data_IF_622328840048
#
_entry.id   IF_622328840048
#
_cell.length_a   1.000
_cell.length_b   1.000
_cell.length_c   1.000
_cell.angle_alpha   90.00
_cell.angle_beta   90.00
_cell.angle_gamma   90.00
#
_symmetry.space_group_name_H-M   'P 1'
#
loop_
_entity.id
_entity.type
_entity.pdbx_description
1 polymer ?
#
# COMPACT_ATOMS: atom_id res chain seq x y z
N UNK A 1 20.86 2.34 -17.98
CA UNK A 1 19.85 2.69 -17.17
C UNK A 1 18.80 3.13 -18.02
N UNK A 2 17.47 2.60 -16.76
CA UNK A 2 15.72 3.04 -17.20
C UNK A 2 15.73 4.22 -17.30
N UNK A 3 15.33 4.81 -18.49
CA UNK A 3 14.72 6.20 -18.94
C UNK A 3 13.24 6.41 -18.77
N UNK A 4 13.18 7.43 -17.92
CA UNK A 4 12.05 7.96 -17.95
C UNK A 4 10.99 8.72 -18.71
N UNK A 5 10.34 8.57 -19.21
CA UNK A 5 9.40 9.47 -19.71
C UNK A 5 8.73 10.72 -18.99
N UNK A 6 8.08 11.79 -18.96
CA UNK A 6 7.43 12.27 -18.03
C UNK A 6 5.97 12.82 -18.83
N UNK A 7 4.68 12.97 -17.64
CA UNK A 7 3.70 13.61 -17.69
C UNK A 7 3.56 14.51 -16.51
N UNK A 8 2.85 15.71 -17.10
CA UNK A 8 2.93 16.56 -15.94
C UNK A 8 1.11 17.04 -15.72
N UNK A 9 0.77 16.35 -14.56
CA UNK A 9 -0.45 16.51 -14.40
C UNK A 9 -0.39 18.45 -13.82
N UNK A 10 -1.55 18.19 -12.92
CA UNK A 10 -1.46 19.69 -12.40
C UNK A 10 -0.98 19.84 -11.13
N UNK A 11 -0.88 18.40 -10.71
CA UNK A 11 0.13 17.92 -9.17
C UNK A 11 1.24 17.53 -9.52
N UNK A 12 1.36 17.35 -10.09
CA UNK A 12 2.71 16.36 -10.07
C UNK A 12 3.61 16.10 -11.35
N UNK A 13 4.93 15.84 -11.72
CA UNK A 13 5.62 15.73 -12.59
C UNK A 13 5.25 14.20 -12.55
N UNK A 14 4.92 12.89 -13.49
CA UNK A 14 4.95 11.76 -13.13
C UNK A 14 5.67 11.26 -14.12
N UNK A 15 6.95 10.38 -13.37
CA UNK A 15 8.03 9.38 -14.14
C UNK A 15 7.52 8.17 -14.10
N UNK A 16 7.45 7.68 -15.87
CA UNK A 16 6.64 6.33 -16.25
C UNK A 16 7.64 6.10 -17.54
N UNK A 17 7.25 4.82 -17.57
CA UNK A 17 7.97 3.80 -18.50
C UNK A 17 7.22 3.69 -19.40
N UNK A 18 7.57 3.51 -20.84
CA UNK A 18 6.71 3.04 -21.56
C UNK A 18 6.84 1.81 -23.35
N UNK A 19 6.32 1.22 -23.16
CA UNK A 19 6.49 0.38 -24.02
C UNK A 19 5.36 0.22 -25.30
N UNK A 20 5.65 0.21 -26.27
CA UNK A 20 4.91 -0.09 -28.06
C UNK A 20 4.20 1.26 -28.16
N UNK A 21 4.57 2.48 -28.16
CA UNK A 21 3.76 3.90 -27.86
C UNK A 21 2.89 3.77 -29.27
N UNK A 22 3.03 3.34 -30.08
CA UNK A 22 2.01 2.73 -30.81
C UNK A 22 1.07 2.09 -31.09
N UNK A 23 0.83 1.18 -29.52
CA UNK A 23 -0.24 0.36 -29.45
C UNK A 23 -1.92 0.66 -29.81
N UNK A 24 -2.69 0.37 -30.04
CA UNK A 24 -4.20 0.57 -30.32
C UNK A 24 -4.97 0.79 -28.69
N UNK A 25 -4.87 -0.04 -28.24
CA UNK A 25 -5.09 -0.09 -26.71
C UNK A 25 -4.12 -0.19 -25.38
N UNK A 26 -4.56 0.75 -24.05
CA UNK A 26 -3.91 1.18 -23.57
C UNK A 26 -3.89 0.03 -22.33
N UNK A 27 -2.52 -0.28 -21.52
CA UNK A 27 -2.56 -0.81 -20.44
C UNK A 27 -2.03 0.14 -19.69
N UNK A 28 -1.97 0.01 -18.03
CA UNK A 28 -1.64 0.84 -17.40
C UNK A 28 -1.14 0.06 -16.18
N UNK A 29 -0.21 -0.04 -16.04
CA UNK A 29 0.55 -1.59 -15.04
C UNK A 29 1.33 -0.56 -13.83
N UNK A 30 0.87 -0.33 -12.56
CA UNK A 30 0.69 0.14 -11.00
C UNK A 30 1.48 -0.86 -10.36
N UNK A 31 2.83 0.28 -9.87
CA UNK A 31 3.32 -0.90 -8.85
C UNK A 31 2.77 -0.68 -7.04
N UNK A 32 3.62 -1.35 -6.55
CA UNK A 32 3.00 -1.47 -4.76
C UNK A 32 4.48 -0.53 -4.33
N UNK A 33 3.90 -1.01 -2.99
CA UNK A 33 4.99 -0.41 -1.90
C UNK A 33 6.11 -2.08 -1.49
N UNK A 34 7.58 -1.68 -1.23
CA UNK A 34 8.18 -0.29 -1.58
C UNK A 34 9.03 -0.88 -3.05
N UNK A 35 8.20 -1.14 -4.45
CA UNK A 35 8.52 -1.57 -5.37
C UNK A 35 8.88 -0.31 -6.25
N UNK A 36 8.86 -0.44 -7.71
CA UNK A 36 9.41 0.32 -8.87
C UNK A 36 8.27 0.09 -10.14
N UNK A 37 8.07 0.56 -11.04
CA UNK A 37 7.84 0.35 -12.25
C UNK A 37 8.79 -0.31 -12.81
N UNK A 38 9.62 -0.76 -12.80
CA UNK A 38 11.01 -1.32 -13.43
C UNK A 38 10.66 -2.82 -12.82
N UNK A 39 10.23 -3.19 -12.16
CA UNK A 39 9.61 -4.60 -11.57
C UNK A 39 7.76 -5.02 -12.58
N UNK A 40 7.45 -4.71 -13.39
CA UNK A 40 6.80 -4.67 -14.30
C UNK A 40 7.45 -5.26 -16.19
N UNK A 41 8.80 -5.06 -15.93
CA UNK A 41 9.50 -5.01 -17.08
C UNK A 41 9.19 -6.64 -18.47
N UNK A 42 9.08 -7.85 -17.32
CA UNK A 42 8.06 -8.77 -18.59
C UNK A 42 6.98 -8.58 -18.44
N UNK A 43 5.68 -8.01 -17.76
CA UNK A 43 4.55 -8.14 -18.06
C UNK A 43 4.20 -6.81 -19.19
N UNK A 44 5.06 -5.85 -18.96
CA UNK A 44 4.80 -4.99 -20.22
C UNK A 44 5.20 -5.32 -21.79
N UNK A 45 6.53 -6.12 -21.54
CA UNK A 45 7.21 -6.88 -22.88
C UNK A 45 5.84 -7.84 -23.43
N UNK A 46 5.57 -8.18 -22.65
CA UNK A 46 4.30 -9.61 -23.16
C UNK A 46 3.00 -8.60 -23.41
N UNK A 47 2.53 -7.97 -22.86
CA UNK A 47 1.53 -6.98 -23.27
C UNK A 47 2.10 -6.49 -24.64
N UNK A 48 3.33 -5.59 -24.60
CA UNK A 48 3.57 -4.70 -26.07
C UNK A 48 3.51 -5.84 -26.76
N UNK A 49 3.59 -6.96 -26.92
CA UNK A 49 4.19 -7.91 -28.13
C UNK A 49 2.59 -8.52 -28.62
N UNK A 50 1.92 -8.12 -27.57
CA UNK A 50 0.25 -8.30 -27.94
C UNK A 50 -0.40 -7.04 -28.41
N UNK A 51 0.38 -5.78 -29.30
CA UNK A 51 -0.35 -5.09 -29.24
C UNK A 51 -0.40 -3.87 -28.26
N UNK A 52 -0.61 -3.82 -27.13
CA UNK A 52 -1.05 -2.95 -26.02
C UNK A 52 0.29 -1.62 -26.00
N UNK A 53 -0.20 -0.72 -26.11
CA UNK A 53 0.51 0.54 -25.01
C UNK A 53 0.75 0.70 -24.05
N UNK A 54 1.76 0.37 -23.70
CA UNK A 54 2.58 -0.13 -21.87
C UNK A 54 2.24 1.01 -21.45
N UNK A 55 2.09 1.74 -19.98
CA UNK A 55 2.35 2.67 -19.37
C UNK A 55 2.66 1.89 -18.10
N UNK A 56 3.92 2.14 -17.29
CA UNK A 56 4.13 1.77 -15.80
C UNK A 56 4.33 3.42 -15.11
N UNK A 57 3.33 4.21 -14.90
CA UNK A 57 3.81 5.42 -14.07
C UNK A 57 4.68 4.86 -12.90
N UNK A 58 5.39 5.87 -12.15
CA UNK A 58 5.89 6.01 -10.76
C UNK A 58 4.79 6.60 -9.82
N UNK A 59 4.05 5.59 -8.91
CA UNK A 59 3.54 6.35 -7.82
C UNK A 59 4.31 7.36 -7.11
N UNK A 60 3.27 8.55 -6.66
CA UNK A 60 3.89 9.58 -5.61
C UNK A 60 4.54 9.57 -4.44
N UNK A 61 6.18 10.10 -4.79
CA UNK A 61 7.04 9.34 -3.75
C UNK A 61 8.32 8.21 -4.56
N UNK A 62 7.94 8.02 -5.90
CA UNK A 62 8.36 7.09 -5.91
C UNK A 62 9.38 7.74 -7.43
N UNK A 63 10.49 7.13 -7.93
CA UNK A 63 11.56 7.08 -9.03
C UNK A 63 11.22 8.30 -9.26
N UNK A 64 11.82 9.24 -10.17
CA UNK A 64 11.94 10.74 -10.74
C UNK A 64 10.61 10.99 -10.29
N UNK A 65 9.17 10.77 -10.13
CA UNK A 65 7.91 11.31 -9.60
C UNK A 65 8.17 12.54 -8.91
N UNK A 66 7.84 13.48 -9.34
CA UNK A 66 7.93 14.65 -7.91
C UNK A 66 6.08 15.60 -8.14
N UNK A 67 6.08 15.90 -6.84
CA UNK A 67 5.38 17.62 -6.84
C UNK A 67 5.90 18.27 -7.56
N UNK A 68 4.95 19.34 -8.00
CA UNK A 68 5.21 20.71 -8.88
C UNK A 68 5.36 21.83 -7.58
N UNK A 69 4.68 21.67 -6.83
CA UNK A 69 4.50 22.59 -5.82
C UNK A 69 4.70 22.16 -4.49
N UNK A 70 5.85 22.73 -3.54
CA UNK A 70 6.76 22.50 -2.36
C UNK A 70 5.84 22.30 -1.30
N UNK A 71 5.04 23.66 -1.41
CA UNK A 71 4.26 24.06 -0.20
C UNK A 71 2.80 22.78 -0.25
N UNK A 72 2.61 21.67 -1.00
CA UNK A 72 1.91 20.88 -0.89
C UNK A 72 2.30 19.78 0.10
N UNK A 73 1.18 19.37 0.94
CA UNK A 73 1.81 17.87 1.93
C UNK A 73 2.46 16.88 1.46
N UNK A 74 3.13 16.04 1.47
CA UNK A 74 3.70 15.01 0.56
C UNK A 74 2.49 14.10 1.54
N UNK A 75 1.15 13.51 1.15
CA UNK A 75 0.20 12.64 0.97
C UNK A 75 0.41 11.44 0.53
N UNK A 76 0.62 9.99 1.22
CA UNK A 76 0.14 9.25 1.22
C UNK A 76 -1.25 8.29 0.57
N UNK A 77 -2.68 8.99 0.69
CA UNK A 77 -3.69 8.88 0.74
C UNK A 77 -4.00 8.12 -0.63
N UNK A 78 -4.94 6.65 -0.10
CA UNK A 78 -5.47 6.21 -1.19
C UNK A 78 -6.06 6.56 -2.17
N UNK A 79 -6.70 7.67 -1.84
CA UNK A 79 -7.82 8.66 -2.68
C UNK A 79 -6.59 9.70 -3.42
N UNK A 80 -5.94 9.66 -3.16
CA UNK A 80 -4.21 10.95 -3.48
C UNK A 80 -3.97 10.32 -4.75
N UNK A 81 -3.53 8.40 -4.25
CA UNK A 81 -3.18 7.67 -5.24
C UNK A 81 -4.52 7.56 -6.61
N UNK A 82 -5.54 7.29 -6.60
CA UNK A 82 -6.19 7.31 -7.61
C UNK A 82 -6.56 8.55 -8.06
N UNK A 83 -6.57 9.82 -7.88
CA UNK A 83 -6.86 11.35 -8.56
C UNK A 83 -5.60 10.99 -9.58
N UNK A 84 -4.13 10.67 -8.80
CA UNK A 84 -2.85 10.97 -10.10
C UNK A 84 -2.90 10.21 -10.92
N UNK A 85 -3.78 8.62 -10.89
CA UNK A 85 -3.83 7.71 -11.95
C UNK A 85 -4.99 8.43 -12.91
N UNK A 86 -5.89 8.62 -12.58
CA UNK A 86 -7.08 9.48 -13.32
C UNK A 86 -6.09 10.86 -14.37
N UNK A 87 -5.90 11.73 -13.29
CA UNK A 87 -4.66 12.75 -13.95
C UNK A 87 -3.83 12.78 -15.25
N UNK A 88 -3.03 11.69 -14.82
CA UNK A 88 -2.29 10.88 -15.66
C UNK A 88 -2.06 10.43 -16.84
N UNK A 89 -3.51 9.69 -16.86
CA UNK A 89 -4.17 9.25 -18.39
C UNK A 89 -4.55 10.03 -19.40
N UNK A 90 -5.24 11.24 -17.96
CA UNK A 90 -5.85 12.53 -18.85
C UNK A 90 -4.87 13.38 -19.80
N UNK A 91 -3.33 13.03 -18.97
CA UNK A 91 -2.68 14.11 -19.73
C UNK A 91 -1.98 13.73 -21.11
N UNK A 92 -1.85 12.09 -21.03
CA UNK A 92 -1.99 11.21 -21.97
C UNK A 92 -2.72 11.38 -22.87
N UNK A 93 -3.96 11.52 -22.93
CA UNK A 93 -5.01 11.55 -23.93
C UNK A 93 -5.22 9.87 -23.77
N UNK A 94 -5.07 9.33 -22.90
CA UNK A 94 -5.67 7.87 -22.76
C UNK A 94 -6.92 7.72 -22.27
N UNK A 95 -7.93 6.87 -23.10
CA UNK A 95 -9.25 6.53 -22.78
C UNK A 95 -9.43 4.94 -22.70
N UNK A 96 -9.96 5.07 -21.14
CA UNK A 96 -10.29 3.83 -20.80
C UNK A 96 -9.32 2.57 -20.98
N UNK A 97 -8.15 2.74 -20.27
CA UNK A 97 -7.12 1.92 -20.25
C UNK A 97 -7.52 0.72 -19.34
N UNK A 98 -6.81 -0.71 -20.28
CA UNK A 98 -6.63 -2.00 -18.92
C UNK A 98 -5.81 -1.35 -17.97
N UNK A 99 -6.30 -1.42 -16.70
CA UNK A 99 -5.47 -1.13 -15.05
C UNK A 99 -5.10 -2.39 -14.34
N UNK A 100 -3.72 -2.40 -14.60
CA UNK A 100 -3.45 -3.39 -13.46
C UNK A 100 -2.40 -2.83 -12.59
N UNK A 101 -3.00 -3.49 -11.05
CA UNK A 101 -2.26 -3.25 -9.93
C UNK A 101 -1.26 -4.14 -9.13
N UNK A 102 -0.57 -3.69 -7.99
CA UNK A 102 0.13 -4.92 -7.37
C UNK A 102 -0.05 -3.85 -5.88
N UNK A 103 -0.61 -4.59 -4.80
CA UNK A 103 -0.66 -3.43 -4.08
C UNK A 103 -1.01 -2.50 -3.85
N UNK A 104 -0.35 -1.37 -3.39
CA UNK A 104 -0.82 0.04 -3.55
C UNK A 104 -1.04 0.43 -4.84
N UNK A 105 -0.71 -0.37 -5.91
CA UNK A 105 -0.81 0.10 -7.53
C UNK A 105 -2.71 -0.28 -7.98
N UNK A 106 -2.79 -1.90 -7.08
CA UNK A 106 -3.87 -2.45 -6.87
C UNK A 106 -5.45 -1.17 -6.20
N UNK A 107 -4.50 -0.79 -5.34
CA UNK A 107 -5.92 0.17 -4.74
C UNK A 107 -5.39 1.83 -5.18
N UNK A 108 -4.54 2.07 -6.08
CA UNK A 108 -4.92 3.14 -6.82
C UNK A 108 -5.63 2.85 -8.02
N UNK A 109 -5.98 1.99 -8.75
CA UNK A 109 -6.60 1.63 -9.68
C UNK A 109 -7.66 1.29 -9.23
N UNK A 110 -8.39 0.31 -8.22
CA UNK A 110 -9.44 0.41 -7.46
C UNK A 110 -9.98 1.85 -7.19
N UNK A 111 -9.36 3.23 -6.75
CA UNK A 111 -9.99 4.43 -5.96
C UNK A 111 -10.12 4.59 -7.74
N UNK A 112 -9.26 4.68 -8.75
CA UNK A 112 -9.97 5.75 -9.56
C UNK A 112 -10.88 5.09 -10.26
N UNK A 113 -10.95 3.71 -10.57
CA UNK A 113 -12.53 3.48 -11.06
C UNK A 113 -13.65 4.06 -10.31
N UNK A 114 -13.68 3.74 -8.98
CA UNK A 114 -14.31 4.53 -7.86
C UNK A 114 -14.61 5.96 -7.75
N UNK A 115 -13.61 6.64 -8.49
CA UNK A 115 -14.20 8.01 -8.33
C UNK A 115 -14.44 8.38 -9.79
N UNK A 116 -14.18 7.63 -11.01
CA UNK A 116 -14.44 8.02 -12.29
C UNK A 116 -15.41 7.13 -13.14
N UNK A 117 -16.49 7.29 -13.70
CA UNK A 117 -16.94 6.11 -14.48
C UNK A 117 -16.83 5.96 -15.64
N UNK A 118 -16.56 4.49 -15.99
CA UNK A 118 -15.55 4.47 -16.92
C UNK A 118 -13.95 4.50 -17.31
N UNK A 119 -13.57 5.08 -15.95
CA UNK A 119 -11.83 4.94 -15.80
C UNK A 119 -11.25 4.18 -16.55
N UNK A 120 -11.95 2.66 -16.48
CA UNK A 120 -11.01 1.47 -16.99
C UNK A 120 -11.77 0.67 -18.08
N UNK A 121 -11.51 -0.09 -19.14
CA UNK A 121 -11.63 -1.05 -19.69
C UNK A 121 -11.87 -2.67 -18.85
N UNK A 122 -11.08 -2.42 -18.07
CA UNK A 122 -10.52 -3.20 -17.75
C UNK A 122 -9.95 -3.43 -16.29
N UNK A 123 -10.21 -4.11 -15.42
CA UNK A 123 -9.77 -4.25 -13.89
C UNK A 123 -8.90 -5.06 -13.57
N UNK A 124 -7.56 -5.02 -13.39
CA UNK A 124 -6.74 -6.58 -12.73
C UNK A 124 -6.08 -6.11 -11.42
N UNK A 125 -6.71 -7.02 -10.25
CA UNK A 125 -5.66 -6.01 -8.83
C UNK A 125 -4.51 -7.63 -8.39
N UNK A 126 -3.76 -7.56 -8.07
CA UNK A 126 -3.34 -8.37 -7.76
C UNK A 126 -2.38 -7.79 -6.00
N UNK A 127 -2.65 -8.93 -5.20
CA UNK A 127 -2.12 -8.95 -3.71
C UNK A 127 -2.60 -8.71 -2.75
N UNK A 128 -3.45 -7.29 -3.66
CA UNK A 128 -4.45 -6.74 -2.59
C UNK A 128 -5.76 -6.37 -3.24
N UNK A 129 -7.08 -7.02 -2.71
CA UNK A 129 -8.24 -6.87 -3.24
C UNK A 129 -9.09 -4.80 -2.99
N UNK A 130 -10.38 -4.99 -3.39
CA UNK A 130 -10.67 -4.22 -3.19
C UNK A 130 -11.09 -3.67 -1.40
N UNK A 131 -10.97 -2.75 -1.25
CA UNK A 131 -10.65 -2.16 0.68
C UNK A 131 -10.96 -0.81 0.72
N UNK A 132 -11.55 -0.21 1.75
CA UNK A 132 -11.55 0.81 2.43
C UNK A 132 -10.38 0.49 3.85
N UNK A 133 -9.73 1.85 4.15
CA UNK A 133 -8.70 1.31 5.21
C UNK A 133 -9.85 2.12 6.31
N UNK A 134 -10.47 1.15 6.60
CA UNK A 134 -11.95 1.52 7.96
C UNK A 134 -10.64 0.87 9.33
N UNK A 135 -10.77 2.42 9.87
CA UNK A 135 -9.89 2.61 11.53
C UNK A 135 -10.19 1.80 12.52
N UNK A 136 -11.43 1.18 12.25
CA UNK A 136 -12.58 0.25 13.31
C UNK A 136 -12.37 -1.63 12.77
N UNK A 137 -12.12 -1.78 11.00
CA UNK A 137 -11.48 -2.64 10.82
C UNK A 137 -10.65 -3.86 12.13
N UNK A 138 -11.70 -5.35 12.69
CA UNK A 138 -10.53 -6.30 12.88
C UNK A 138 -9.74 -6.67 12.60
N UNK A 139 -8.54 -6.49 13.37
CA UNK A 139 -7.18 -7.34 12.75
C UNK A 139 -7.36 -8.45 13.86
N UNK A 140 -6.79 -9.71 13.51
CA UNK A 140 -5.95 -10.79 14.47
C UNK A 140 -4.62 -10.44 14.41
N UNK A 141 -4.25 -10.55 15.88
CA UNK A 141 -2.82 -10.92 16.13
C UNK A 141 -1.86 -11.14 15.20
N UNK A 142 -1.91 -12.24 14.45
CA UNK A 142 -1.08 -12.42 13.48
C UNK A 142 -0.56 -11.58 12.25
N UNK A 143 -2.57 -11.04 11.81
CA UNK A 143 -2.26 -10.04 11.17
C UNK A 143 -1.60 -8.74 11.50
N UNK A 144 -1.89 -8.02 12.70
CA UNK A 144 -1.25 -7.16 13.23
C UNK A 144 0.51 -7.34 13.78
N UNK A 145 0.84 -8.65 13.40
CA UNK A 145 2.16 -9.34 13.43
C UNK A 145 3.16 -8.75 11.98
N UNK A 146 2.15 -9.24 10.81
CA UNK A 146 2.29 -9.36 9.29
C UNK A 146 2.60 -7.57 9.14
N UNK A 147 1.83 -6.79 9.92
CA UNK A 147 1.75 -5.28 9.43
C UNK A 147 2.47 -4.75 10.52
N UNK A 148 3.65 -5.63 11.34
CA UNK A 148 4.37 -4.57 12.03
C UNK A 148 5.31 -3.14 11.47
N UNK A 149 5.37 -2.96 10.08
CA UNK A 149 5.86 -2.08 9.18
C UNK A 149 5.32 -0.81 9.53
N UNK A 150 4.07 -0.72 9.34
CA UNK A 150 3.02 0.12 9.29
C UNK A 150 3.29 0.90 11.09
N UNK A 151 3.25 0.35 11.78
CA UNK A 151 3.46 0.27 12.89
C UNK A 151 4.41 1.23 13.90
N UNK A 152 6.04 0.60 13.40
CA UNK A 152 7.18 1.18 13.01
C UNK A 152 7.29 2.37 12.47
N UNK A 153 7.01 2.25 11.49
CA UNK A 153 7.11 4.43 10.42
C UNK A 153 5.96 4.95 10.73
N UNK A 154 5.06 4.79 11.59
CA UNK A 154 4.33 5.84 12.34
C UNK A 154 5.03 6.36 13.39
N UNK A 155 6.35 5.85 14.14
CA UNK A 155 7.15 6.30 14.89
C UNK A 155 7.99 7.46 14.72
N UNK A 156 8.51 8.25 15.48
CA UNK A 156 10.24 9.01 14.60
C UNK A 156 11.41 8.55 14.70
N UNK A 157 11.59 7.33 15.08
CA UNK A 157 12.28 6.00 15.13
C UNK A 157 12.29 5.32 13.77
N UNK A 158 11.27 5.01 13.38
CA UNK A 158 10.70 4.13 12.15
C UNK A 158 10.98 5.34 11.27
N UNK A 159 10.49 6.41 11.31
CA UNK A 159 10.54 7.25 10.20
C UNK A 159 12.31 7.82 9.75
N UNK A 160 13.04 8.02 10.76
CA UNK A 160 14.36 8.24 11.07
C UNK A 160 15.63 6.78 10.46
N UNK A 161 14.75 5.65 10.74
CA UNK A 161 15.33 4.13 9.77
C UNK A 161 15.21 4.33 8.49
N UNK A 162 14.21 4.81 8.19
CA UNK A 162 13.54 4.35 6.46
C UNK A 162 14.80 5.82 6.27
N UNK A 163 15.00 6.84 6.95
CA UNK A 163 15.94 7.92 6.16
C UNK A 163 17.54 7.50 5.89
N UNK A 164 17.46 7.05 7.24
CA UNK A 164 19.62 6.39 6.74
C UNK A 164 19.37 5.70 6.14
N UNK A 165 18.66 4.54 6.35
CA UNK A 165 18.66 3.02 4.89
C UNK A 165 17.46 2.45 4.43
N UNK A 166 16.83 3.47 4.15
CA UNK A 166 15.83 2.69 2.94
C UNK A 166 15.88 1.63 2.17
N UNK A 167 17.17 1.28 1.63
CA UNK A 167 17.33 0.23 0.70
C UNK A 167 17.20 -1.07 1.48
N UNK A 168 17.92 -0.92 2.91
CA UNK A 168 18.34 -2.22 3.69
C UNK A 168 16.49 -2.45 4.17
N UNK A 169 15.88 -1.18 4.65
CA UNK A 169 14.45 -1.64 4.60
C UNK A 169 13.25 -2.08 3.67
N UNK A 170 13.61 -1.40 2.44
CA UNK A 170 12.87 -2.27 1.27
C UNK A 170 13.45 -3.59 1.09
N UNK A 171 14.61 -3.55 1.23
CA UNK A 171 14.92 -5.11 1.01
C UNK A 171 14.41 -6.55 2.10
N UNK A 172 14.46 -5.74 3.04
CA UNK A 172 13.61 -6.69 4.60
C UNK A 172 12.38 -6.81 4.16
N UNK A 173 11.81 -5.99 3.21
CA UNK A 173 10.23 -5.87 2.86
C UNK A 173 10.00 -6.92 2.12
N UNK A 174 10.75 -7.19 0.68
CA UNK A 174 10.95 -8.15 -0.54
C UNK A 174 11.72 -9.08 0.07
N UNK A 175 12.27 -9.83 1.01
CA UNK A 175 12.55 -10.80 1.72
C UNK A 175 11.51 -11.20 2.46
N UNK A 176 10.60 -10.37 3.13
CA UNK A 176 9.46 -10.92 4.47
C UNK A 176 8.37 -11.19 3.18
N UNK A 177 8.18 -11.00 2.00
CA UNK A 177 6.94 -10.85 1.66
C UNK A 177 7.20 -11.50 -0.16
N UNK A 178 8.43 -12.13 -0.72
CA UNK A 178 8.43 -13.08 -1.28
C UNK A 178 9.33 -14.31 -0.97
N UNK A 179 8.91 -15.64 -1.69
CA UNK A 179 9.60 -16.92 -1.98
C UNK A 179 11.16 -16.59 -1.65
N UNK A 180 11.59 -17.72 -1.03
CA UNK A 180 13.11 -17.64 -1.10
C UNK A 180 14.00 -17.59 -2.57
N UNK A 181 14.99 -17.07 -2.33
CA UNK A 181 15.90 -17.01 -3.62
C UNK A 181 15.32 -16.04 -4.39
N UNK A 182 14.22 -15.29 -4.94
CA UNK A 182 13.27 -14.40 -5.51
C UNK A 182 14.17 -13.27 -5.78
N UNK A 183 14.82 -12.32 -4.39
CA UNK A 183 14.88 -11.30 -4.38
C UNK A 183 16.42 -11.50 -5.26
N UNK A 184 16.70 -10.51 -5.87
CA UNK A 184 17.91 -10.32 -6.59
C UNK A 184 18.56 -9.73 -5.47
N UNK A 185 20.51 -10.53 -5.96
CA UNK A 185 21.63 -9.60 -5.24
C UNK A 185 21.52 -8.36 -6.00
N UNK A 186 21.69 -7.19 -5.20
CA UNK A 186 22.43 -5.90 -5.60
C UNK A 186 23.04 -6.16 -6.88
N UNK A 187 22.76 -5.87 -7.97
CA UNK A 187 23.26 -5.33 -9.25
C UNK A 187 23.19 -3.87 -9.28
N UNK A 188 23.76 -3.12 -8.39
CA UNK A 188 23.74 -1.52 -8.42
C UNK A 188 24.96 -1.61 -8.53
N UNK A 189 25.59 -0.71 -9.23
CA UNK A 189 26.49 0.06 -10.01
C UNK A 189 26.14 1.52 -10.21
N UNK A 190 26.17 2.34 -9.69
CA UNK A 190 26.54 3.68 -10.38
C UNK A 190 25.55 4.78 -10.38
N UNK A 191 25.01 5.18 -9.41
CA UNK A 191 24.63 6.96 -9.30
C UNK A 191 24.63 7.29 -7.36
N UNK A 192 25.64 7.24 -7.07
CA UNK A 192 25.59 8.16 -5.68
C UNK A 192 26.20 9.90 -6.34
N UNK A 193 25.28 10.26 -6.52
CA UNK A 193 25.83 11.72 -6.60
C UNK A 193 25.44 12.18 -4.67
N UNK A 194 26.92 12.93 -4.44
CA UNK A 194 26.85 13.44 -3.08
C UNK A 194 26.09 14.51 -2.73
N UNK A 195 24.57 14.28 -2.23
CA UNK A 195 23.92 15.53 -2.06
C UNK A 195 24.64 16.27 -0.94
N UNK A 196 25.22 17.65 -1.59
CA UNK A 196 25.78 18.47 -0.52
C UNK A 196 24.67 18.76 0.61
N UNK A 197 25.34 18.62 2.07
CA UNK A 197 24.54 18.81 3.37
C UNK A 197 24.08 20.61 2.87
N UNK A 198 23.07 21.08 2.04
CA UNK A 198 22.32 22.30 2.84
C UNK A 198 22.02 22.57 3.96
N UNK A 199 22.33 23.40 4.79
CA UNK A 199 21.68 23.46 5.97
C UNK A 199 19.97 23.64 5.92
N UNK A 200 19.25 22.20 6.38
CA UNK A 200 18.02 22.42 6.49
C UNK A 200 17.72 23.51 7.98
N UNK A 201 17.08 24.64 7.52
CA UNK A 201 16.49 25.48 8.56
C UNK A 201 15.37 24.13 9.37
N UNK A 202 15.57 24.51 10.46
CA UNK A 202 14.74 23.45 11.10
C UNK A 202 12.88 23.72 11.73
N UNK A 203 12.22 23.99 10.48
CA UNK A 203 10.67 25.35 10.77
C UNK A 203 9.79 23.85 9.91
N UNK A 204 9.63 23.17 10.58
CA UNK A 204 8.02 22.67 10.15
C UNK A 204 8.27 21.80 8.63
N UNK A 205 8.48 20.14 8.67
CA UNK A 205 7.46 19.33 8.10
C UNK A 205 6.98 18.56 9.39
N UNK A 206 6.01 18.70 9.84
CA UNK A 206 5.12 18.01 10.44
C UNK A 206 4.25 16.29 9.77
N UNK A 207 4.74 15.28 9.71
CA UNK A 207 4.38 14.45 9.32
C UNK A 207 3.01 14.09 10.37
N UNK A 208 2.07 14.18 9.76
CA UNK A 208 0.89 13.90 10.43
C UNK A 208 0.31 12.35 9.71
N UNK A 209 0.47 11.74 10.93
CA UNK A 209 -0.38 10.61 10.61
C UNK A 209 -1.52 10.55 10.75
N UNK A 210 -2.57 10.83 9.85
CA UNK A 210 -3.84 10.36 9.90
C UNK A 210 -4.09 9.28 10.30
N UNK A 211 -4.76 9.03 11.44
CA UNK A 211 -5.72 7.75 12.34
C UNK A 211 -4.68 6.49 13.76
N UNK A 212 -4.49 7.70 14.44
CA UNK A 212 -4.95 7.11 15.81
C UNK A 212 -4.89 8.38 17.04
N UNK A 213 -6.29 9.20 17.18
CA UNK A 213 -6.57 9.33 18.39
C UNK A 213 -6.32 8.81 19.36
N UNK A 214 -5.15 8.87 20.08
CA UNK A 214 -4.79 8.11 21.38
C UNK A 214 -4.59 9.20 22.26
N UNK A 215 -5.62 9.84 23.01
CA UNK A 215 -5.12 10.94 24.11
C UNK A 215 -4.54 9.90 25.40
N UNK A 216 -3.44 9.92 25.43
CA UNK A 216 -2.79 9.57 26.81
C UNK A 216 -2.84 10.20 27.93
N UNK A 217 -3.92 10.34 28.77
CA UNK A 217 -4.02 10.27 29.72
C UNK A 217 -2.99 9.88 30.64
N UNK A 218 -2.68 10.38 32.23
CA UNK A 218 -1.86 10.32 32.98
C UNK A 218 -2.42 9.21 33.52
N UNK A 219 -1.47 7.81 34.43
CA UNK A 219 -2.34 7.58 35.60
C UNK A 219 -0.60 7.12 36.01
N UNK A 220 -0.31 7.47 37.15
CA UNK A 220 0.57 7.15 38.20
C UNK A 220 -0.19 6.07 39.19
N UNK A 221 0.67 5.14 39.56
CA UNK A 221 0.38 4.65 40.74
C UNK A 221 -0.66 3.39 40.77
N UNK A 222 0.16 2.14 40.59
CA UNK A 222 -0.47 1.59 42.33
C UNK A 222 0.60 -0.21 41.33
N UNK A 223 1.46 -0.07 42.75
CA UNK A 223 1.90 -1.44 42.19
C UNK A 223 1.15 -2.66 43.42
N UNK A 224 1.80 -4.09 43.23
CA UNK A 224 1.00 -5.08 44.16
C UNK A 224 1.21 -6.44 42.95
N UNK A 225 2.17 -6.81 43.17
CA UNK A 225 2.28 -8.54 43.65
C UNK A 225 1.03 -9.58 43.72
N UNK A 226 1.56 -10.62 42.89
CA UNK A 226 1.19 -12.00 43.36
C UNK A 226 1.85 -12.69 42.64
N UNK A 227 2.17 -14.01 43.73
CA UNK A 227 3.31 -15.09 42.94
C UNK A 227 2.81 -16.53 43.06
N UNK A 228 2.95 -17.32 42.42
CA UNK A 228 3.06 -18.94 42.95
C UNK A 228 1.88 -19.62 42.97
N UNK A 229 1.36 -20.29 41.97
CA UNK A 229 1.33 -21.79 41.83
C UNK A 229 0.65 -22.67 42.50
N UNK A 230 0.53 -24.00 42.42
CA UNK A 230 0.18 -25.09 41.00
C UNK A 230 -0.92 -25.69 40.95
N UNK A 231 -0.38 -26.65 39.59
CA UNK A 231 -0.61 -28.05 39.66
C UNK A 231 -2.02 -28.78 39.25
N UNK A 232 -2.13 -29.11 37.62
CA UNK A 232 -2.87 -29.87 36.93
C UNK A 232 -2.28 -30.60 35.98
N UNK A 233 -1.76 -32.04 35.37
CA UNK A 233 -1.33 -32.79 34.34
C UNK A 233 -2.67 -33.66 33.60
N UNK A 234 -2.68 -33.29 32.48
CA UNK A 234 -2.93 -34.71 31.96
C UNK A 234 -3.31 -34.30 30.42
N UNK A 235 -2.25 -34.94 29.47
CA UNK A 235 -2.00 -35.87 28.74
C UNK A 235 -3.98 -36.15 28.00
N UNK A 236 -4.22 -35.88 26.85
CA UNK A 236 -3.82 -36.58 25.54
C UNK A 236 -4.51 -37.41 24.95
N UNK A 237 -5.33 -37.49 23.60
CA UNK A 237 -6.07 -38.12 22.78
C UNK A 237 -6.18 -37.18 21.26
N UNK A 238 -5.46 -38.27 20.59
CA UNK A 238 -5.92 -37.79 18.80
C UNK A 238 -7.29 -37.95 18.30
N UNK A 239 -7.90 -37.17 17.47
CA UNK A 239 -8.38 -38.18 16.57
C UNK A 239 -9.28 -36.76 15.46
N UNK A 240 -8.69 -37.10 13.90
CA UNK A 240 -8.42 -36.76 13.15
C UNK A 240 -9.69 -37.84 12.66
N UNK A 241 -10.85 -37.17 12.04
CA UNK A 241 -11.74 -37.92 10.74
C UNK A 241 -13.65 -37.30 11.08
N UNK A 242 -13.82 -36.14 10.33
CA UNK A 242 -15.13 -36.39 9.59
C UNK A 242 -15.14 -34.90 8.50
N UNK A 243 -14.64 -34.74 7.18
CA UNK A 243 -15.76 -35.17 6.08
C UNK A 243 -16.90 -34.55 5.78
N UNK A 244 -16.68 -33.55 5.19
CA UNK A 244 -17.77 -33.01 4.52
C UNK A 244 -19.31 -33.42 4.43
N UNK A 245 -20.02 -32.23 4.75
CA UNK A 245 -21.76 -32.11 4.32
C UNK A 245 -21.53 -30.70 4.35
N UNK A 246 -21.88 -29.67 2.92
CA UNK A 246 -22.29 -28.71 2.99
C UNK A 246 -24.11 -28.72 3.14
N UNK A 247 -24.64 -27.54 3.34
CA UNK A 247 -26.21 -27.13 3.46
C UNK A 247 -25.85 -25.46 3.44
N UNK A 248 -25.96 -24.65 2.00
CA UNK A 248 -27.39 -24.64 1.54
C UNK A 248 -27.94 -23.04 2.28
N UNK A 249 -28.30 -22.08 1.93
CA UNK A 249 -28.89 -20.77 2.74
C UNK A 249 -30.42 -21.70 2.81
N UNK A 250 -30.59 -20.77 3.34
CA UNK A 250 -32.41 -20.11 3.47
C UNK A 250 -32.70 -19.14 5.42
N UNK A 251 -33.66 -18.49 4.55
CA UNK A 251 -33.36 -17.18 5.02
C UNK A 251 -34.62 -16.86 6.10
N UNK A 252 -34.30 -15.54 7.18
CA UNK A 252 -35.41 -15.12 7.49
C UNK A 252 -35.67 -15.10 9.24
N UNK A 253 -35.63 -14.03 10.31
CA UNK A 253 -36.51 -14.28 11.07
C UNK A 253 -36.36 -11.99 11.55
N UNK A 254 -36.70 -11.67 11.09
CA UNK A 254 -37.38 -10.61 11.70
C UNK A 254 -37.66 -10.65 13.13
N UNK A 255 -36.95 -10.04 14.06
CA UNK A 255 -38.16 -9.95 15.36
C UNK A 255 -37.10 -9.05 16.66
N UNK A 256 -37.35 -7.87 16.50
CA UNK A 256 -37.60 -6.80 17.76
C UNK A 256 -36.49 -7.08 18.30
N UNK A 257 -35.95 -6.25 19.56
CA UNK A 257 -35.45 -5.47 20.70
C UNK A 257 -34.88 -4.01 19.87
N UNK A 258 -35.61 -2.81 19.92
CA UNK A 258 -35.64 -1.84 20.80
C UNK A 258 -34.68 -1.38 21.98
N UNK A 259 -33.86 -0.41 21.43
CA UNK A 259 -33.80 0.73 23.44
C UNK A 259 -33.60 0.53 24.53
N UNK A 260 -32.76 0.74 25.03
CA UNK A 260 -32.40 1.29 26.34
C UNK A 260 -31.16 2.75 26.01
N UNK A 261 -31.90 3.89 26.70
CA UNK A 261 -30.99 4.92 26.35
C UNK A 261 -30.68 5.17 28.18
N UNK A 262 -29.65 5.63 28.43
CA UNK A 262 -28.87 6.56 29.39
C UNK A 262 -29.18 5.97 30.78
N UNK A 263 -28.38 6.52 31.46
CA UNK A 263 -27.97 7.49 32.71
C UNK A 263 -27.64 6.29 33.91
N UNK A 264 -27.20 6.64 34.84
CA UNK A 264 -26.30 7.76 35.10
C UNK A 264 -25.32 7.17 36.12
N UNK A 265 -24.20 8.00 36.31
CA UNK A 265 -23.19 8.62 37.52
C UNK A 265 -21.76 9.11 36.96
#
# INVERSE_FOLDING_TARGET
MTTYMHATTASLDIAYLEWNPRGERAAVLLHGWPDSPVGWEPVAAALAGQGYRVLAPALRGFAPTRFRDASVPRSGQLAALGRDLLEFVDALGVERPVLVGHDWGARAAANACGLRDGAASHLAMLSVGYGTNDPGQPLSLQQVRNYWYHWFMATPRGEQALRDDRRAFARLMWETWSPAGLVPRPRFRGSCGRVRRTRLDRRRAAFVPASLGIRAGHAGLCGRQCAAEPGARAAGADARAARRRGYLQSPGQLGRARTVLHRAL
#
